data_IF_574915875693
#
_entry.id   IF_574915875693
#
_cell.length_a   1.000
_cell.length_b   1.000
_cell.length_c   1.000
_cell.angle_alpha   90.00
_cell.angle_beta   90.00
_cell.angle_gamma   90.00
#
_symmetry.space_group_name_H-M   'P 1'
#
loop_
_entity.id
_entity.type
_entity.pdbx_description
1 polymer ?
#
# COMPACT_ATOMS: atom_id res chain seq x y z
N UNK A 1 -28.86 -43.96 -28.32
CA UNK A 1 -28.51 -42.61 -29.36
C UNK A 1 -27.42 -42.13 -28.18
N UNK A 2 -26.21 -41.97 -27.76
CA UNK A 2 -25.50 -40.71 -27.45
C UNK A 2 -25.79 -39.27 -28.22
N UNK A 3 -26.30 -38.15 -27.43
CA UNK A 3 -26.26 -37.39 -28.22
C UNK A 3 -24.92 -36.28 -28.07
N UNK A 4 -24.17 -36.36 -29.19
CA UNK A 4 -23.01 -35.62 -29.88
C UNK A 4 -23.62 -34.32 -29.61
N UNK A 5 -23.73 -33.52 -28.83
CA UNK A 5 -23.70 -32.08 -28.66
C UNK A 5 -22.42 -31.36 -28.64
N UNK A 6 -22.25 -30.22 -29.77
CA UNK A 6 -20.49 -30.32 -29.59
C UNK A 6 -20.58 -29.29 -28.57
N UNK A 7 -19.22 -29.90 -27.69
CA UNK A 7 -18.81 -28.95 -26.87
C UNK A 7 -18.91 -27.36 -27.04
N UNK A 8 -19.58 -26.64 -27.31
CA UNK A 8 -19.55 -25.34 -27.73
C UNK A 8 -18.69 -24.68 -26.38
N UNK A 9 -17.41 -24.81 -26.84
CA UNK A 9 -16.38 -23.53 -26.68
C UNK A 9 -17.41 -22.25 -26.60
N UNK A 10 -18.39 -21.84 -25.44
CA UNK A 10 -18.72 -20.70 -25.56
C UNK A 10 -17.18 -19.43 -25.32
N UNK A 11 -16.80 -18.77 -26.53
CA UNK A 11 -15.45 -18.34 -26.14
C UNK A 11 -16.10 -17.10 -25.53
N UNK A 12 -15.09 -17.29 -24.20
CA UNK A 12 -15.90 -16.40 -22.92
C UNK A 12 -15.16 -14.91 -23.63
N UNK A 13 -16.33 -13.85 -23.35
CA UNK A 13 -16.13 -12.77 -24.01
C UNK A 13 -15.48 -12.06 -23.51
N UNK A 14 -14.12 -12.16 -22.50
CA UNK A 14 -14.03 -12.03 -21.28
C UNK A 14 -11.94 -11.97 -22.02
N UNK A 15 -11.51 -11.13 -23.21
CA UNK A 15 -10.71 -10.85 -23.87
C UNK A 15 -10.26 -9.53 -23.33
N UNK A 16 -11.08 -8.66 -23.19
CA UNK A 16 -10.72 -7.05 -22.39
C UNK A 16 -10.45 -7.19 -21.11
N UNK A 17 -8.96 -7.23 -21.48
CA UNK A 17 -8.24 -6.49 -20.06
C UNK A 17 -8.84 -5.52 -19.30
N UNK A 18 -9.40 -5.82 -17.94
CA UNK A 18 -9.90 -4.63 -17.88
C UNK A 18 -9.23 -3.86 -17.36
N UNK A 19 -9.74 -2.30 -17.75
CA UNK A 19 -8.77 -1.41 -17.62
C UNK A 19 -9.04 -1.06 -15.84
N UNK A 20 -9.52 -1.86 -15.58
CA UNK A 20 -10.17 -1.35 -14.01
C UNK A 20 -8.94 -2.33 -13.15
N UNK A 21 -8.69 -3.65 -13.53
CA UNK A 21 -7.90 -4.99 -12.85
C UNK A 21 -6.43 -4.19 -13.19
N UNK A 22 -6.13 -3.87 -14.69
CA UNK A 22 -4.63 -3.19 -14.88
C UNK A 22 -5.02 -1.68 -13.39
N UNK A 23 -5.80 -1.02 -13.62
CA UNK A 23 -5.49 0.01 -12.71
C UNK A 23 -5.41 -0.66 -11.39
N UNK A 24 -5.76 -1.59 -10.74
CA UNK A 24 -5.57 -2.51 -9.04
C UNK A 24 -4.34 -3.01 -9.10
N UNK A 25 -3.88 -3.34 -9.93
CA UNK A 25 -2.39 -4.03 -10.12
C UNK A 25 -1.71 -3.12 -10.41
N UNK A 26 -1.67 -1.96 -11.16
CA UNK A 26 -0.74 -0.34 -10.80
C UNK A 26 -0.59 -0.13 -9.51
N UNK A 27 -2.21 0.33 -9.22
CA UNK A 27 -2.18 1.30 -7.90
C UNK A 27 -1.45 -0.23 -6.67
N UNK A 28 -1.50 -1.28 -6.53
CA UNK A 28 -1.15 -2.19 -5.82
C UNK A 28 0.01 -1.70 -5.35
N UNK A 29 1.23 -1.81 -6.97
CA UNK A 29 2.23 -1.64 -6.77
C UNK A 29 2.94 -0.07 -6.74
N UNK A 30 2.20 0.98 -6.79
CA UNK A 30 2.46 2.24 -6.23
C UNK A 30 2.21 2.28 -4.60
N UNK A 31 0.94 1.52 -4.01
CA UNK A 31 0.50 1.70 -2.81
C UNK A 31 2.39 1.04 -1.68
N UNK A 32 2.35 -0.31 -2.86
CA UNK A 32 3.70 -0.50 -2.21
C UNK A 32 4.94 0.49 -2.50
N UNK A 33 5.53 0.94 -2.99
CA UNK A 33 6.65 1.82 -3.58
C UNK A 33 6.05 2.97 -2.52
N UNK A 34 4.96 3.76 -2.24
CA UNK A 34 4.80 4.31 -0.86
C UNK A 34 5.15 4.30 0.34
N UNK A 35 4.21 2.78 0.86
CA UNK A 35 4.50 2.50 2.14
C UNK A 35 6.48 2.43 1.99
N UNK A 36 6.93 1.98 1.40
CA UNK A 36 8.58 1.59 1.55
C UNK A 36 8.96 2.80 1.79
N UNK A 37 8.39 3.78 0.44
CA UNK A 37 9.20 5.35 1.12
C UNK A 37 8.74 6.22 2.55
N UNK A 38 7.73 5.92 2.87
CA UNK A 38 7.32 5.97 4.22
C UNK A 38 8.35 5.53 5.58
N UNK A 39 8.77 3.84 5.00
CA UNK A 39 9.51 3.05 6.38
C UNK A 39 10.43 4.13 5.93
N UNK A 40 11.32 4.50 5.13
CA UNK A 40 12.63 5.19 4.38
C UNK A 40 12.46 6.14 5.63
N UNK A 41 11.53 7.46 5.08
CA UNK A 41 11.44 8.62 5.45
C UNK A 41 11.20 8.03 7.40
N UNK A 42 10.81 7.51 7.63
CA UNK A 42 10.37 6.70 9.14
C UNK A 42 11.65 7.03 9.89
N UNK A 43 12.92 5.64 9.14
CA UNK A 43 13.63 5.58 9.85
C UNK A 43 14.80 6.73 9.69
N UNK A 44 14.46 7.77 8.58
CA UNK A 44 15.71 8.54 8.46
C UNK A 44 15.16 10.01 9.72
N UNK A 45 13.88 10.20 9.75
CA UNK A 45 13.35 10.85 10.74
C UNK A 45 13.57 10.49 12.57
N UNK A 46 13.42 9.10 12.89
CA UNK A 46 14.36 8.84 13.94
C UNK A 46 15.27 8.87 14.03
N UNK A 47 15.87 9.30 15.76
CA UNK A 47 16.83 9.62 16.06
C UNK A 47 17.81 8.66 15.76
N UNK A 48 18.74 8.51 15.76
CA UNK A 48 19.87 7.96 15.17
C UNK A 48 19.96 7.32 16.62
N UNK A 49 19.71 6.35 17.23
CA UNK A 49 20.22 5.27 18.37
C UNK A 49 21.98 4.81 17.62
N UNK A 50 23.11 4.77 18.66
CA UNK A 50 24.15 4.38 17.78
C UNK A 50 23.94 2.92 17.84
N UNK A 51 23.92 2.74 16.68
CA UNK A 51 24.59 1.47 15.36
C UNK A 51 26.14 1.56 15.20
N UNK A 52 26.85 0.40 15.41
CA UNK A 52 28.29 -0.13 15.21
C UNK A 52 28.87 0.93 13.89
N UNK A 53 28.16 1.29 12.88
CA UNK A 53 28.24 1.65 11.67
C UNK A 53 28.06 3.81 11.68
N UNK A 54 27.30 4.34 12.52
CA UNK A 54 27.82 5.39 12.92
C UNK A 54 29.29 5.49 14.04
N UNK A 55 30.13 4.67 14.14
CA UNK A 55 30.55 4.90 14.70
C UNK A 55 32.25 4.71 14.12
N UNK A 56 31.71 4.11 12.81
CA UNK A 56 32.71 4.25 11.95
C UNK A 56 32.85 5.28 10.72
N UNK A 57 31.60 5.76 10.49
CA UNK A 57 31.43 7.34 9.71
C UNK A 57 31.33 8.60 10.30
N UNK A 58 31.50 8.83 11.55
CA UNK A 58 31.75 9.73 12.45
C UNK A 58 30.57 11.21 12.08
N UNK A 59 29.24 10.71 11.70
CA UNK A 59 28.19 12.05 11.32
C UNK A 59 27.81 12.39 12.26
N UNK A 60 27.73 13.59 12.27
CA UNK A 60 27.46 14.65 13.45
C UNK A 60 26.05 14.24 14.23
N UNK A 61 25.46 14.33 14.81
CA UNK A 61 24.69 13.69 16.24
C UNK A 61 22.98 14.60 15.64
N UNK A 62 21.79 14.58 15.56
CA UNK A 62 20.79 15.03 15.30
C UNK A 62 19.89 14.64 16.49
N UNK A 63 20.25 14.95 18.15
CA UNK A 63 19.87 14.69 19.28
C UNK A 63 17.79 14.35 19.56
N UNK A 64 17.18 15.09 18.09
CA UNK A 64 15.68 14.88 18.35
C UNK A 64 15.34 15.06 17.12
N UNK A 65 14.11 14.36 17.12
CA UNK A 65 13.03 13.69 15.89
C UNK A 65 12.87 15.01 15.30
N UNK A 66 13.23 14.75 13.31
CA UNK A 66 13.20 15.90 12.52
C UNK A 66 11.46 15.70 12.40
N UNK A 67 10.81 16.77 13.06
CA UNK A 67 9.52 16.93 13.21
C UNK A 67 8.92 17.36 11.68
N UNK A 68 9.84 17.91 10.98
CA UNK A 68 9.48 18.30 9.32
C UNK A 68 9.12 16.99 8.47
N UNK A 69 10.39 16.13 8.96
CA UNK A 69 10.56 15.08 8.10
C UNK A 69 8.65 13.96 8.46
N UNK A 70 9.00 13.53 9.59
CA UNK A 70 7.71 12.94 10.38
C UNK A 70 5.86 14.07 10.02
N UNK A 71 6.44 15.19 9.65
CA UNK A 71 4.98 15.72 9.11
C UNK A 71 4.92 15.45 7.68
N UNK A 72 5.91 15.24 7.06
CA UNK A 72 5.62 14.75 5.45
C UNK A 72 5.28 13.66 5.51
N UNK A 73 5.89 12.50 6.37
CA UNK A 73 5.77 10.79 6.91
C UNK A 73 3.49 10.91 6.72
N UNK A 74 3.67 11.96 7.75
CA UNK A 74 1.75 11.79 8.08
C UNK A 74 0.87 12.32 7.36
N UNK A 75 1.37 13.19 6.30
CA UNK A 75 0.49 13.16 4.94
C UNK A 75 0.63 11.97 3.68
N UNK A 76 1.68 11.43 3.87
CA UNK A 76 2.18 10.14 2.96
C UNK A 76 0.96 9.19 3.63
N UNK A 77 1.17 8.70 5.06
CA UNK A 77 0.56 8.07 5.51
C UNK A 77 -1.40 8.07 5.32
N UNK A 78 -1.69 9.46 5.58
CA UNK A 78 -3.14 9.93 4.90
C UNK A 78 -3.41 10.04 3.62
N UNK A 79 -2.40 10.26 2.91
CA UNK A 79 -2.62 9.97 1.10
C UNK A 79 -3.18 7.98 1.14
N UNK A 80 -1.71 7.68 1.97
CA UNK A 80 -1.89 5.74 1.42
C UNK A 80 -3.02 5.28 1.73
N UNK A 81 -3.78 6.12 3.26
CA UNK A 81 -5.05 5.25 4.13
C UNK A 81 -6.06 6.17 2.50
N UNK A 82 -6.02 7.35 2.49
CA UNK A 82 -7.39 7.62 1.24
C UNK A 82 -7.39 6.78 0.03
N UNK A 83 -6.36 6.98 -0.34
CA UNK A 83 -5.87 5.93 -1.49
C UNK A 83 -5.83 4.25 -1.53
N UNK A 84 -6.20 3.66 -0.57
CA UNK A 84 -6.15 2.39 -0.42
C UNK A 84 -7.31 2.29 -0.05
N UNK A 85 -8.33 3.08 0.73
CA UNK A 85 -9.74 2.84 0.84
C UNK A 85 -10.29 2.90 -0.72
N UNK A 86 -9.79 3.89 -1.51
CA UNK A 86 -10.44 4.20 -2.85
C UNK A 86 -10.47 2.95 -3.65
N UNK A 87 -8.92 2.30 -3.52
CA UNK A 87 -9.01 0.96 -4.00
C UNK A 87 -9.83 -0.04 -3.69
N UNK A 88 -10.33 -0.32 -2.12
CA UNK A 88 -10.64 -0.89 -2.05
C UNK A 88 -12.61 -1.43 -1.86
N UNK A 89 -13.04 0.05 -2.12
CA UNK A 89 -14.15 0.22 -2.58
C UNK A 89 -14.67 0.20 -3.62
N UNK A 90 -13.56 0.47 -4.78
CA UNK A 90 -13.40 0.27 -6.26
C UNK A 90 -13.37 -1.22 -6.18
N UNK A 91 -12.63 -2.57 -5.99
CA UNK A 91 -12.35 -3.45 -5.67
C UNK A 91 -13.84 -4.23 -5.47
N UNK A 92 -14.54 -3.68 -4.01
CA UNK A 92 -15.47 -3.81 -3.62
C UNK A 92 -16.90 -4.02 -4.41
N UNK A 93 -16.90 -2.75 -5.42
CA UNK A 93 -17.90 -2.53 -6.41
C UNK A 93 -17.92 -3.52 -7.65
N UNK A 94 -16.87 -4.03 -8.05
CA UNK A 94 -16.59 -5.05 -8.72
C UNK A 94 -16.54 -6.67 -8.25
N UNK A 95 -16.83 -6.90 -6.87
CA UNK A 95 -17.10 -8.37 -6.01
C UNK A 95 -18.48 -8.48 -6.80
N UNK A 96 -19.62 -7.49 -6.79
CA UNK A 96 -20.86 -7.87 -7.60
C UNK A 96 -20.44 -9.27 -8.34
N UNK A 97 -19.96 -9.86 -9.25
CA UNK A 97 -19.37 -10.66 -9.86
C UNK A 97 -19.03 -12.01 -9.00
N UNK A 98 -19.57 -12.53 -8.70
CA UNK A 98 -19.31 -14.11 -7.91
C UNK A 98 -17.70 -14.78 -7.79
N UNK A 99 -16.93 -14.39 -8.51
CA UNK A 99 -15.26 -14.85 -8.73
C UNK A 99 -13.99 -13.47 -8.57
N UNK A 100 -14.22 -12.29 -7.96
CA UNK A 100 -13.49 -11.39 -7.71
C UNK A 100 -12.73 -11.56 -6.18
N UNK A 101 -11.75 -11.34 -6.21
CA UNK A 101 -10.62 -11.76 -5.29
C UNK A 101 -10.65 -10.35 -4.47
N UNK A 102 -10.42 -10.10 -3.31
CA UNK A 102 -10.00 -9.21 -2.67
C UNK A 102 -8.59 -8.97 -2.73
N UNK A 103 -7.67 -8.26 -3.12
CA UNK A 103 -6.28 -7.88 -2.91
C UNK A 103 -5.78 -7.77 -1.81
N UNK A 104 -5.22 -8.50 -1.19
CA UNK A 104 -4.49 -8.31 0.15
C UNK A 104 -3.53 -7.27 0.48
N UNK A 105 -2.70 -7.05 -0.55
CA UNK A 105 -2.07 -5.45 -0.75
C UNK A 105 -2.72 -4.13 -0.05
N UNK A 106 -3.83 -4.04 -0.61
CA UNK A 106 -4.92 -2.85 -0.07
C UNK A 106 -5.18 -2.66 1.44
N UNK A 107 -5.61 -3.79 1.84
CA UNK A 107 -5.96 -4.41 3.42
C UNK A 107 -4.63 -3.87 4.25
N UNK A 108 -3.30 -4.70 3.63
CA UNK A 108 -1.73 -4.27 4.17
C UNK A 108 -1.91 -2.82 4.80
N UNK A 109 -1.62 -2.30 2.93
CA UNK A 109 -1.67 -1.13 3.16
C UNK A 109 -2.39 -0.22 4.48
N UNK A 110 -3.93 -0.42 4.11
CA UNK A 110 -4.91 0.07 5.19
C UNK A 110 -4.02 0.12 6.59
N UNK A 111 -4.06 -1.15 6.77
CA UNK A 111 -3.72 -1.49 8.01
C UNK A 111 -2.11 -0.70 8.53
N UNK A 112 -1.29 -0.88 7.66
CA UNK A 112 -0.23 -0.35 7.62
C UNK A 112 0.08 1.49 7.96
N UNK A 113 -1.26 2.13 7.19
CA UNK A 113 -0.94 3.46 7.44
C UNK A 113 -1.59 3.58 8.63
N UNK A 114 -2.61 2.85 9.24
CA UNK A 114 -3.31 3.36 10.28
C UNK A 114 -2.66 3.26 11.28
N UNK A 115 -2.01 2.38 11.70
CA UNK A 115 -0.75 2.06 12.51
C UNK A 115 -0.06 3.13 12.84
N UNK A 116 0.79 3.60 11.54
CA UNK A 116 1.73 4.63 11.36
C UNK A 116 0.98 6.03 11.93
N UNK A 117 -0.63 6.07 11.65
CA UNK A 117 -0.87 7.37 11.90
C UNK A 117 -1.25 7.26 14.01
N UNK A 118 -1.36 6.40 14.18
CA UNK A 118 -1.64 6.14 15.65
C UNK A 118 -0.64 6.32 16.30
N UNK A 119 1.21 5.66 16.15
CA UNK A 119 2.30 6.24 16.65
C UNK A 119 2.43 7.60 16.14
N UNK A 120 2.49 8.10 15.06
CA UNK A 120 2.78 9.45 15.01
C UNK A 120 1.65 10.21 16.00
N UNK A 121 0.45 9.75 16.35
CA UNK A 121 -0.32 11.37 16.65
C UNK A 121 0.14 10.37 18.65
N UNK A 122 0.27 9.52 19.04
CA UNK A 122 1.24 9.21 20.44
C UNK A 122 2.18 9.64 20.42
N UNK A 123 2.86 9.94 19.64
CA UNK A 123 4.24 10.48 19.68
C UNK A 123 4.08 12.26 19.34
N UNK A 124 3.20 12.58 19.34
CA UNK A 124 2.85 14.10 19.42
C UNK A 124 2.47 14.33 20.63
N UNK A 125 1.46 13.61 21.45
CA UNK A 125 0.63 14.12 22.55
C UNK A 125 1.31 14.08 23.43
#
# INVERSE_FOLDING_TARGET
MYSNKPILFKEERRIKADILCQWLEISSIIAWVVLFVIIIMWQYASPRTETLLDRFFNVGRSETWNFSLLNTVFHLLVFLLAFSAVSIILNLKRLKRRTDRIRLSFIISTIGSVNGIIIYVFMVL
#
